data_IF_842182079359
#
_entry.id   IF_842182079359
#
_cell.length_a   1.000
_cell.length_b   1.000
_cell.length_c   1.000
_cell.angle_alpha   90.00
_cell.angle_beta   90.00
_cell.angle_gamma   90.00
#
_symmetry.space_group_name_H-M   'P 1'
#
loop_
_entity.id
_entity.type
_entity.pdbx_description
1 polymer ?
#
# COMPACT_ATOMS: atom_id res chain seq x y z
N UNK A 1 2.34 -23.24 -7.10
CA UNK A 1 2.78 -22.44 -6.22
C UNK A 1 1.45 -22.23 -5.51
N UNK A 2 1.41 -21.89 -4.43
CA UNK A 2 0.03 -21.61 -3.90
C UNK A 2 -0.20 -19.68 -3.72
N UNK A 3 -1.23 -19.05 -4.32
CA UNK A 3 -1.43 -18.07 -5.45
C UNK A 3 -2.79 -17.77 -3.83
N UNK A 4 -2.70 -16.41 -3.58
CA UNK A 4 -3.38 -15.24 -2.72
C UNK A 4 -4.75 -15.41 -3.86
N UNK A 5 -6.16 -15.46 -3.43
CA UNK A 5 -7.10 -15.02 -4.02
C UNK A 5 -7.67 -13.77 -3.41
N UNK A 6 -7.79 -13.54 -2.00
CA UNK A 6 -7.95 -12.05 -1.62
C UNK A 6 -7.47 -12.23 0.07
N UNK A 7 -7.27 -10.98 0.21
CA UNK A 7 -7.09 -10.71 2.07
C UNK A 7 -8.03 -9.75 2.41
N UNK A 8 -8.37 -10.25 3.91
CA UNK A 8 -9.06 -9.19 4.42
C UNK A 8 -7.88 -8.93 5.56
N UNK A 9 -7.91 -7.80 5.92
CA UNK A 9 -7.30 -7.61 7.50
C UNK A 9 -8.13 -6.00 8.48
N UNK A 10 -8.34 -7.00 9.22
CA UNK A 10 -9.35 -6.51 10.71
C UNK A 10 -10.71 -6.33 10.21
N UNK A 11 -11.32 -7.28 8.92
CA UNK A 11 -12.37 -7.25 8.46
C UNK A 11 -12.62 -6.67 7.23
N UNK A 12 -11.43 -5.67 7.10
CA UNK A 12 -11.77 -4.77 5.49
C UNK A 12 -10.83 -5.58 4.33
N UNK A 13 -11.86 -5.50 3.10
CA UNK A 13 -10.76 -6.16 2.57
C UNK A 13 -10.08 -5.35 1.44
N UNK A 14 -8.93 -6.16 1.06
CA UNK A 14 -7.45 -5.45 0.57
C UNK A 14 -7.06 -5.53 -0.64
N UNK A 15 -7.58 -3.94 -1.26
CA UNK A 15 -7.07 -4.29 -2.97
C UNK A 15 -5.65 -4.69 -2.95
N UNK A 16 -4.88 -5.75 -3.76
CA UNK A 16 -3.53 -5.82 -4.17
C UNK A 16 -3.35 -6.03 -5.60
N UNK A 17 -2.50 -5.48 -5.52
CA UNK A 17 -1.76 -5.54 -7.10
C UNK A 17 -1.07 -6.55 -7.85
N UNK A 18 -0.46 -7.07 -6.52
CA UNK A 18 0.23 -8.42 -6.79
C UNK A 18 0.53 -9.04 -5.27
N UNK A 19 0.69 -10.23 -5.21
CA UNK A 19 1.14 -10.68 -3.74
C UNK A 19 1.48 -12.33 -4.06
N UNK A 20 2.75 -12.32 -2.94
CA UNK A 20 3.08 -13.93 -2.56
C UNK A 20 3.10 -13.69 -1.05
N UNK A 21 2.75 -15.63 -1.09
CA UNK A 21 2.68 -16.52 0.26
C UNK A 21 3.73 -17.11 0.30
N UNK A 22 4.23 -17.52 1.39
CA UNK A 22 5.55 -18.62 0.92
C UNK A 22 5.64 -18.73 2.84
N UNK A 23 6.82 -19.32 2.78
CA UNK A 23 7.01 -20.30 4.30
C UNK A 23 8.40 -19.95 4.23
N UNK A 24 8.89 -18.89 5.42
CA UNK A 24 10.81 -18.68 5.44
C UNK A 24 11.37 -19.22 6.25
N UNK A 25 12.21 -20.11 6.51
CA UNK A 25 13.23 -20.81 7.46
C UNK A 25 14.18 -19.81 7.26
N UNK A 26 14.64 -19.77 8.53
CA UNK A 26 15.50 -18.83 9.44
C UNK A 26 15.96 -19.79 10.17
N UNK A 27 17.79 -19.10 10.59
CA UNK A 27 18.34 -20.40 12.27
C UNK A 27 17.22 -20.16 13.37
N UNK A 28 16.15 -19.38 13.16
CA UNK A 28 15.29 -19.16 14.89
C UNK A 28 13.90 -20.02 14.36
N UNK A 29 13.72 -20.21 13.07
CA UNK A 29 13.07 -21.41 13.11
C UNK A 29 12.20 -20.84 11.19
N UNK A 30 10.46 -21.03 11.58
CA UNK A 30 9.86 -20.92 9.97
C UNK A 30 9.06 -20.15 10.13
N UNK A 31 8.69 -18.92 9.78
CA UNK A 31 7.59 -17.87 9.31
C UNK A 31 6.49 -18.41 8.44
N UNK A 32 5.38 -18.15 8.46
CA UNK A 32 4.40 -17.83 6.89
C UNK A 32 4.53 -16.19 6.59
N UNK A 33 5.29 -15.72 5.72
CA UNK A 33 4.98 -14.75 4.70
C UNK A 33 4.27 -14.40 4.06
N UNK A 34 3.58 -13.13 3.95
CA UNK A 34 2.46 -12.39 3.24
C UNK A 34 3.42 -11.10 2.46
N UNK A 35 3.54 -11.14 1.30
CA UNK A 35 4.17 -10.13 0.40
C UNK A 35 2.71 -9.60 -0.56
N UNK A 36 2.48 -8.36 0.08
CA UNK A 36 1.97 -7.79 -1.00
C UNK A 36 2.05 -6.42 -1.42
N UNK A 37 2.01 -6.05 -2.77
CA UNK A 37 1.88 -4.70 -3.55
C UNK A 37 0.35 -3.98 -3.27
N UNK A 38 0.40 -3.55 -2.70
CA UNK A 38 -0.92 -2.13 -1.71
C UNK A 38 -1.05 -0.88 -2.33
N UNK A 39 -1.80 -0.38 -1.76
CA UNK A 39 -1.91 1.35 -2.32
C UNK A 39 -1.28 2.02 -0.98
N UNK A 40 -0.40 3.23 -1.45
CA UNK A 40 0.15 4.13 -0.27
C UNK A 40 -0.77 4.61 1.10
N UNK A 41 -2.06 4.41 0.38
CA UNK A 41 -3.38 4.55 1.52
C UNK A 41 -3.40 3.34 2.62
N UNK A 42 -3.71 2.37 1.89
CA UNK A 42 -3.34 1.01 2.82
C UNK A 42 -2.16 0.63 3.39
N UNK A 43 -1.10 1.42 3.11
CA UNK A 43 0.50 0.72 3.20
C UNK A 43 0.02 1.63 5.01
N UNK A 44 -0.43 3.56 4.95
CA UNK A 44 0.23 3.82 5.69
C UNK A 44 -1.00 3.94 6.92
N UNK A 45 -2.20 3.04 6.74
CA UNK A 45 -2.66 2.64 7.57
C UNK A 45 -2.32 1.67 8.45
N UNK A 46 -1.92 0.09 7.68
CA UNK A 46 -1.18 -1.00 8.29
C UNK A 46 0.17 -0.96 9.14
N UNK A 47 1.08 -0.27 8.14
CA UNK A 47 2.14 -0.27 8.70
C UNK A 47 3.19 -0.24 9.86
N UNK A 48 2.32 0.13 10.72
CA UNK A 48 2.88 1.01 12.04
C UNK A 48 1.81 0.16 13.28
N UNK A 49 0.83 -0.83 12.71
CA UNK A 49 0.24 -1.82 13.46
C UNK A 49 0.55 -2.85 14.36
N UNK A 50 0.68 -3.21 15.63
CA UNK A 50 1.62 -4.49 16.28
C UNK A 50 0.96 -5.58 15.81
N UNK A 51 -0.29 -5.82 15.51
CA UNK A 51 -0.71 -6.99 15.49
C UNK A 51 -2.39 -6.51 14.24
N UNK A 52 -2.53 -7.25 12.85
CA UNK A 52 -3.32 -7.44 12.05
C UNK A 52 -3.82 -8.80 12.20
N UNK A 53 -5.35 -9.00 12.35
CA UNK A 53 -6.04 -10.00 12.04
C UNK A 53 -6.63 -10.20 10.47
N UNK A 54 -5.39 -11.24 9.85
CA UNK A 54 -5.79 -11.73 8.58
C UNK A 54 -7.10 -13.02 8.42
N UNK A 55 -7.62 -12.31 7.24
CA UNK A 55 -8.57 -13.57 6.56
C UNK A 55 -8.14 -13.72 5.00
N UNK A 56 -7.09 -14.96 4.87
CA UNK A 56 -6.21 -15.20 3.66
C UNK A 56 -6.94 -16.39 2.99
N UNK A 57 -7.64 -16.13 1.80
CA UNK A 57 -8.41 -16.83 0.48
C UNK A 57 -7.07 -17.08 -0.39
N UNK A 58 -7.08 -18.61 -0.40
CA UNK A 58 -5.99 -19.11 -1.27
C UNK A 58 -7.31 -19.65 -3.13
N UNK A 59 -6.20 -19.65 -3.71
CA UNK A 59 -6.99 -20.10 -5.51
C UNK A 59 -7.34 -21.19 -5.21
N UNK A 60 -6.78 -21.92 -4.42
CA UNK A 60 -7.11 -23.70 -4.11
C UNK A 60 -8.64 -23.78 -3.18
N UNK A 61 -9.25 -22.45 -2.58
CA UNK A 61 -10.13 -22.06 -2.29
C UNK A 61 -10.17 -22.90 -0.26
N UNK A 62 -9.26 -22.79 -0.33
CA UNK A 62 -8.57 -22.86 1.28
C UNK A 62 -8.73 -21.38 1.77
N UNK A 63 -9.33 -20.97 3.14
CA UNK A 63 -9.68 -20.03 3.75
C UNK A 63 -8.93 -20.33 5.43
N UNK A 64 -8.16 -19.57 5.91
CA UNK A 64 -7.49 -19.58 7.19
C UNK A 64 -7.39 -18.11 7.52
N UNK A 65 -7.82 -18.05 8.94
CA UNK A 65 -7.06 -16.91 9.56
C UNK A 65 -6.16 -17.23 10.56
N UNK A 66 -5.16 -16.12 10.77
CA UNK A 66 -3.90 -15.68 10.99
C UNK A 66 -3.73 -14.52 11.76
N UNK A 67 -2.88 -14.31 12.82
CA UNK A 67 -2.95 -12.69 13.37
C UNK A 67 -1.27 -12.79 13.16
N UNK A 68 -0.40 -11.76 12.20
CA UNK A 68 0.60 -11.38 11.25
C UNK A 68 0.83 -10.10 12.10
N UNK A 69 2.38 -9.71 11.72
CA UNK A 69 2.50 -8.46 12.23
C UNK A 69 3.48 -8.13 10.95
N UNK A 70 3.25 -6.29 11.02
CA UNK A 70 3.70 -6.00 9.48
C UNK A 70 5.30 -6.05 10.23
N UNK A 71 6.51 -6.53 8.89
CA UNK A 71 7.35 -6.13 8.71
C UNK A 71 7.45 -4.39 8.05
N UNK A 72 8.61 -3.68 8.93
CA UNK A 72 9.24 -2.90 8.12
C UNK A 72 10.34 -2.40 7.43
N UNK A 73 9.54 -2.60 5.51
CA UNK A 73 10.48 -2.64 4.20
C UNK A 73 10.35 -0.79 4.32
N UNK A 74 11.64 -0.65 4.17
CA UNK A 74 12.39 0.60 3.21
C UNK A 74 12.73 0.45 1.74
N UNK A 75 11.62 1.70 0.94
CA UNK A 75 11.89 1.79 -0.52
C UNK A 75 11.48 1.20 -1.54
N UNK A 76 11.29 1.55 -2.21
CA UNK A 76 10.43 0.75 -3.51
C UNK A 76 8.50 1.10 -4.00
N UNK A 77 8.05 0.77 -4.40
CA UNK A 77 6.31 0.27 -4.83
C UNK A 77 5.87 0.44 -2.80
N UNK A 78 4.71 0.94 -2.87
CA UNK A 78 3.74 0.88 -1.46
C UNK A 78 3.94 -0.78 -1.58
N UNK A 79 4.37 -1.91 -0.49
CA UNK A 79 4.29 -3.03 -0.13
C UNK A 79 4.19 -3.12 1.34
N UNK A 80 2.84 -4.14 1.76
CA UNK A 80 2.88 -4.44 3.01
C UNK A 80 3.82 -5.87 2.93
N UNK A 81 4.27 -6.42 4.05
CA UNK A 81 4.84 -7.75 4.35
C UNK A 81 4.85 -7.83 5.75
N UNK A 82 4.00 -9.16 5.84
CA UNK A 82 3.23 -9.76 6.97
C UNK A 82 3.93 -10.72 7.40
N UNK A 83 4.18 -11.30 8.47
CA UNK A 83 4.52 -12.55 9.05
C UNK A 83 3.71 -13.04 10.55
N UNK A 84 3.87 -14.29 10.50
CA UNK A 84 3.77 -14.46 11.20
C UNK A 84 4.21 -16.17 12.05
N UNK A 85 5.00 -15.94 13.53
CA UNK A 85 5.69 -17.90 13.55
C UNK A 85 4.85 -18.85 13.56
N UNK A 86 5.62 -19.68 12.50
CA UNK A 86 5.01 -20.59 12.63
C UNK A 86 6.06 -22.16 13.94
N UNK A 87 4.53 -23.18 14.48
CA UNK A 87 5.50 -24.15 14.96
C UNK A 87 5.67 -25.43 14.63
N UNK A 88 5.09 -25.70 13.27
CA UNK A 88 5.04 -26.42 12.24
C UNK A 88 4.53 -26.11 10.88
N UNK A 89 5.08 -26.69 9.75
CA UNK A 89 4.96 -26.03 8.45
C UNK A 89 4.05 -27.81 7.53
N UNK A 90 4.01 -28.65 9.08
CA UNK A 90 2.84 -29.73 7.84
C UNK A 90 1.79 -28.84 6.93
N UNK A 91 1.15 -28.43 7.84
CA UNK A 91 -0.08 -27.45 7.07
C UNK A 91 0.17 -26.87 5.55
N UNK A 92 1.47 -26.52 5.57
CA UNK A 92 2.11 -25.57 4.05
C UNK A 92 2.99 -26.31 3.50
N UNK A 93 2.88 -27.86 3.16
CA UNK A 93 3.80 -27.95 2.38
C UNK A 93 3.79 -27.93 0.88
N UNK A 94 2.58 -27.26 0.89
CA UNK A 94 2.54 -27.05 -0.98
C UNK A 94 3.15 -25.46 -0.76
N UNK A 95 3.48 -24.74 0.03
CA UNK A 95 4.09 -23.28 -0.23
C UNK A 95 5.31 -23.41 -0.57
N UNK A 96 5.56 -22.07 -0.94
CA UNK A 96 6.86 -22.36 -1.42
C UNK A 96 8.30 -22.14 0.01
N UNK A 97 8.73 -23.03 0.05
CA UNK A 97 9.79 -22.44 0.99
C UNK A 97 11.33 -21.80 0.83
N UNK A 98 11.50 -20.69 1.40
CA UNK A 98 12.52 -19.51 0.91
C UNK A 98 13.71 -19.91 2.23
N UNK A 99 14.78 -19.57 1.93
CA UNK A 99 15.79 -20.31 2.73
C UNK A 99 16.31 -18.78 3.40
N UNK A 100 17.19 -18.31 4.00
CA UNK A 100 17.75 -17.02 4.29
C UNK A 100 19.23 -16.79 3.52
N UNK A 101 19.65 -18.16 2.85
CA UNK A 101 20.47 -17.42 1.79
C UNK A 101 19.93 -18.13 0.79
N UNK A 102 18.85 -18.15 0.05
CA UNK A 102 18.22 -18.11 -1.30
C UNK A 102 18.25 -17.02 -1.85
N UNK A 103 19.09 -16.91 -3.49
CA UNK A 103 18.70 -15.33 -3.89
C UNK A 103 17.65 -15.22 -4.65
N UNK A 104 16.23 -15.99 -4.63
CA UNK A 104 15.15 -16.61 -5.18
C UNK A 104 13.89 -16.20 -4.25
N UNK A 105 13.76 -14.47 -4.02
CA UNK A 105 12.60 -14.29 -2.96
C UNK A 105 11.52 -14.03 -4.28
N UNK A 106 10.00 -14.04 -4.01
CA UNK A 106 9.11 -13.73 -4.80
C UNK A 106 9.34 -12.35 -5.58
N UNK A 107 8.80 -11.76 -6.43
CA UNK A 107 9.04 -10.47 -7.02
C UNK A 107 7.78 -10.03 -7.43
N UNK A 108 7.32 -9.42 -5.98
CA UNK A 108 5.70 -8.72 -6.20
C UNK A 108 5.73 -7.84 -6.71
N UNK A 109 7.14 -6.74 -6.99
CA UNK A 109 6.70 -5.05 -7.70
C UNK A 109 7.10 -5.22 -8.90
N UNK A 110 7.27 -6.79 -9.78
CA UNK A 110 7.46 -7.02 -10.69
C UNK A 110 6.31 -6.67 -12.27
N UNK A 111 6.34 -5.63 -13.02
CA UNK A 111 5.77 -5.05 -13.80
C UNK A 111 4.74 -4.47 -13.51
N UNK A 112 4.53 -3.66 -12.30
CA UNK A 112 3.93 -2.76 -11.62
C UNK A 112 4.60 -1.29 -11.55
N UNK A 113 3.56 -0.18 -11.43
CA UNK A 113 4.08 0.90 -11.75
C UNK A 113 3.60 1.81 -10.71
N UNK A 114 3.93 3.00 -9.97
CA UNK A 114 3.42 3.54 -9.13
C UNK A 114 2.14 4.68 -9.81
N UNK A 115 2.14 5.02 -11.07
CA UNK A 115 1.13 5.81 -11.56
C UNK A 115 -0.04 4.94 -11.52
N UNK A 116 0.17 3.06 -11.78
CA UNK A 116 -0.94 2.46 -12.33
C UNK A 116 -1.71 2.10 -10.44
N UNK A 117 -0.82 2.09 -9.35
CA UNK A 117 -1.30 2.24 -8.09
C UNK A 117 -1.95 3.63 -7.66
N UNK A 118 -1.62 4.55 -8.03
CA UNK A 118 -2.08 5.81 -7.49
C UNK A 118 -3.44 6.21 -8.59
N UNK A 119 -3.49 5.45 -10.05
CA UNK A 119 -4.95 5.54 -10.83
C UNK A 119 -5.84 5.30 -9.61
N UNK A 120 -5.83 3.96 -9.15
CA UNK A 120 -6.84 2.87 -8.05
C UNK A 120 -7.09 4.13 -6.70
N UNK A 121 -5.75 4.17 -6.37
CA UNK A 121 -6.07 5.41 -5.20
C UNK A 121 -5.24 6.07 -4.84
N UNK A 122 -5.56 7.29 -4.98
CA UNK A 122 -4.23 8.68 -4.88
C UNK A 122 -4.42 9.17 -3.41
N UNK A 123 -3.27 9.49 -2.56
CA UNK A 123 -3.20 9.07 -1.52
C UNK A 123 -3.15 11.01 -1.17
N UNK A 124 -3.71 11.41 0.11
CA UNK A 124 -3.68 12.99 0.36
C UNK A 124 -2.90 13.18 1.06
N UNK A 125 -2.14 14.31 1.09
CA UNK A 125 -1.14 14.38 1.82
C UNK A 125 -1.33 16.34 2.22
N UNK A 126 -0.75 16.32 3.89
CA UNK A 126 -0.47 17.44 4.13
C UNK A 126 0.48 18.21 3.85
N UNK A 127 0.08 18.97 3.06
CA UNK A 127 0.97 20.66 2.59
C UNK A 127 0.88 21.62 3.21
N UNK A 128 2.28 22.39 3.55
CA UNK A 128 1.70 23.48 4.05
C UNK A 128 2.60 25.03 3.13
N UNK A 129 1.30 25.50 2.84
CA UNK A 129 1.84 26.77 1.85
C UNK A 129 2.03 28.52 2.46
N UNK A 130 2.84 28.57 1.71
CA UNK A 130 2.82 29.98 2.57
C UNK A 130 2.75 31.01 1.13
N UNK A 131 1.86 31.72 0.98
CA UNK A 131 1.51 32.69 0.06
C UNK A 131 1.68 34.09 0.49
N UNK A 132 1.78 35.58 -0.91
CA UNK A 132 1.70 36.58 -0.85
C UNK A 132 0.25 36.90 -1.55
N UNK A 133 -0.73 37.52 -1.10
CA UNK A 133 -2.01 37.98 -2.01
C UNK A 133 -2.53 39.29 -1.35
N UNK A 134 -3.37 39.69 -2.14
CA UNK A 134 -3.93 41.16 -1.87
C UNK A 134 -4.64 40.76 -0.61
N UNK A 135 -4.86 42.25 -0.21
CA UNK A 135 -5.20 41.76 1.54
C UNK A 135 -7.04 41.25 1.26
N UNK A 136 -7.78 41.82 0.39
CA UNK A 136 -8.97 41.21 0.13
C UNK A 136 -9.19 39.53 0.12
N UNK A 137 -8.60 39.22 -0.73
CA UNK A 137 -8.16 37.53 -0.79
C UNK A 137 -7.69 37.08 0.36
N UNK A 138 -6.30 37.69 1.35
CA UNK A 138 -6.20 37.29 2.47
C UNK A 138 -7.65 36.92 3.27
N UNK A 139 -8.40 38.16 3.54
CA UNK A 139 -9.49 38.21 4.47
C UNK A 139 -10.78 37.50 3.81
N UNK A 140 -10.76 37.11 2.94
CA UNK A 140 -11.82 36.27 1.79
C UNK A 140 -11.82 35.02 2.42
N UNK A 141 -10.27 34.72 2.37
CA UNK A 141 -9.90 33.17 2.82
C UNK A 141 -9.86 32.89 4.07
N UNK A 142 -9.36 33.80 5.11
CA UNK A 142 -9.59 33.42 6.58
C UNK A 142 -10.87 33.24 7.26
N UNK A 143 -12.15 33.85 6.29
CA UNK A 143 -13.60 33.27 6.50
C UNK A 143 -13.54 32.08 5.98
N UNK A 144 -12.99 31.12 5.47
CA UNK A 144 -13.42 29.92 4.72
C UNK A 144 -13.25 28.49 5.44
N UNK A 145 -13.90 27.84 6.05
CA UNK A 145 -13.67 26.25 6.30
C UNK A 145 -12.73 25.55 5.46
N UNK A 146 -11.98 25.13 6.59
CA UNK A 146 -10.47 24.10 5.89
C UNK A 146 -11.24 23.39 4.79
N UNK A 147 -11.95 22.49 4.50
CA UNK A 147 -12.54 21.69 3.45
C UNK A 147 -12.60 22.58 2.32
N UNK A 148 -13.15 23.54 2.35
CA UNK A 148 -13.68 24.52 1.14
C UNK A 148 -12.14 24.82 0.85
N UNK A 149 -10.87 25.26 1.82
CA UNK A 149 -9.70 25.84 1.12
C UNK A 149 -9.18 25.05 0.39
N UNK A 150 -9.37 23.32 1.07
CA UNK A 150 -8.41 22.31 0.33
C UNK A 150 -8.79 22.01 -0.57
N UNK A 151 -10.42 22.04 -1.25
CA UNK A 151 -10.94 22.21 -2.38
C UNK A 151 -10.72 23.27 -3.64
N UNK A 152 -10.82 24.31 -2.73
CA UNK A 152 -10.21 25.38 -3.86
C UNK A 152 -8.78 25.53 -4.47
N UNK A 153 -7.42 24.79 -3.80
CA UNK A 153 -6.45 24.77 -3.69
C UNK A 153 -6.25 23.55 -4.47
N UNK A 154 -7.03 22.19 -4.75
CA UNK A 154 -7.14 21.77 -5.29
C UNK A 154 -7.54 21.76 -7.12
N UNK A 155 -8.59 22.05 -6.93
CA UNK A 155 -9.27 22.82 -7.77
C UNK A 155 -8.49 23.77 -8.95
N UNK A 156 -7.58 24.84 -7.97
CA UNK A 156 -6.95 25.54 -8.73
C UNK A 156 -6.10 25.30 -9.61
N UNK A 157 -5.09 24.44 -8.46
CA UNK A 157 -3.85 23.73 -8.88
C UNK A 157 -4.02 23.03 -10.57
N UNK A 158 -5.10 21.70 -10.72
CA UNK A 158 -5.24 20.99 -11.37
C UNK A 158 -5.89 22.24 -13.01
N UNK A 159 -6.40 22.89 -12.86
CA UNK A 159 -6.87 24.13 -13.31
C UNK A 159 -5.97 24.99 -14.20
N UNK A 160 -4.64 25.16 -13.63
CA UNK A 160 -3.51 25.69 -13.88
C UNK A 160 -2.73 24.87 -14.81
N UNK A 161 -2.37 23.43 -14.05
CA UNK A 161 -1.81 22.31 -14.97
C UNK A 161 -2.44 22.21 -16.58
N UNK A 162 -3.58 22.00 -16.43
CA UNK A 162 -4.13 22.01 -17.98
C UNK A 162 -4.39 22.93 -19.10
N UNK A 163 -4.22 24.43 -17.75
CA UNK A 163 -3.83 25.17 -18.91
C UNK A 163 -2.45 25.55 -19.61
N UNK A 164 -1.18 24.91 -18.75
CA UNK A 164 -0.20 25.22 -19.41
C UNK A 164 0.07 23.71 -20.14
N UNK A 165 -0.49 22.50 -20.11
CA UNK A 165 -0.75 21.98 -20.67
C UNK A 165 -0.84 21.75 -22.26
N UNK A 166 -2.30 22.87 -22.58
CA UNK A 166 -2.38 22.96 -23.85
C UNK A 166 -1.99 24.35 -24.00
N UNK A 167 -1.13 25.31 -23.45
CA UNK A 167 -0.11 25.89 -24.14
C UNK A 167 0.86 25.74 -25.02
N UNK A 168 1.77 24.40 -24.09
CA UNK A 168 2.80 23.82 -24.60
C UNK A 168 2.70 23.39 -25.98
N UNK A 169 1.54 22.86 -26.52
CA UNK A 169 0.95 22.64 -27.97
C UNK A 169 1.13 23.36 -28.46
N UNK A 170 0.99 24.23 -28.37
CA UNK A 170 1.44 25.83 -29.59
C UNK A 170 2.69 26.85 -29.40
N UNK A 171 3.67 26.29 -28.80
CA UNK A 171 5.50 26.08 -29.33
C UNK A 171 6.21 25.27 -29.38
#
# INVERSE_FOLDING_TARGET
MVKVKSVKIDGDDIHYFNTAIYIFESSSGYTLELGMVVSEVVLRKYKNEENLILEIELQDGRVFNTIMHPQGMSGGLPQLHLYCPLNDIEDYQDFQLVKENDFSFPKIDEGITLEEIRKYEMPNEKVNLKLNLPIDQSEWLAKQKKGNIDKIFKEAIYDYWKKQSTNSQFN
#
